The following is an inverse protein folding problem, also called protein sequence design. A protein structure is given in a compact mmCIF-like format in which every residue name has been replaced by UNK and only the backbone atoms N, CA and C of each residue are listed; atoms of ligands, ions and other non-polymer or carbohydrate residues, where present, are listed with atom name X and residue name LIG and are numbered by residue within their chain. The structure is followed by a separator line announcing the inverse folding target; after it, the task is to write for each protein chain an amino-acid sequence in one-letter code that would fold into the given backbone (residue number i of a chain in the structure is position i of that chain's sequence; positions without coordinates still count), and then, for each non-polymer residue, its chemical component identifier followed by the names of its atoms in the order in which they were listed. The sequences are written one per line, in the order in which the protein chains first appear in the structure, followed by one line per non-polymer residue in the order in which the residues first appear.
data_IF_667516599348
#
_entry.id   IF_667516599348
#
_cell.length_a   1.000
_cell.length_b   1.000
_cell.length_c   1.000
_cell.angle_alpha   90.00
_cell.angle_beta   90.00
_cell.angle_gamma   90.00
#
_symmetry.space_group_name_H-M   'P 1'
#
loop_
_entity.id
_entity.type
_entity.pdbx_description
1 polymer ?
#
# COMPACT_ATOMS: atom_id res chain seq x y z
N UNK A 1 20.83 17.88 -1.26
CA UNK A 1 21.25 17.34 -2.38
C UNK A 1 20.51 17.56 -3.60
N UNK A 2 20.79 18.61 -4.32
CA UNK A 2 19.47 19.68 -5.31
C UNK A 2 18.87 18.74 -6.21
N UNK A 3 18.03 18.30 -5.84
CA UNK A 3 16.93 17.38 -7.17
C UNK A 3 16.46 18.39 -7.97
N UNK A 4 17.12 19.90 -8.08
CA UNK A 4 16.02 19.92 -8.82
C UNK A 4 16.79 20.61 -10.74
N UNK A 5 17.58 19.45 -11.12
CA UNK A 5 17.57 18.74 -12.68
C UNK A 5 16.40 18.20 -13.12
N UNK A 6 16.26 16.46 -12.26
CA UNK A 6 15.74 15.29 -12.46
C UNK A 6 14.24 15.43 -13.31
N UNK A 7 13.59 16.55 -12.44
CA UNK A 7 11.96 16.98 -12.09
C UNK A 7 11.35 17.32 -13.10
N UNK A 8 12.58 18.38 -13.42
CA UNK A 8 12.71 19.40 -15.11
C UNK A 8 12.98 18.88 -16.13
N UNK A 9 13.23 17.83 -16.27
CA UNK A 9 13.19 16.80 -17.81
C UNK A 9 12.19 16.21 -18.74
N UNK A 10 12.26 15.98 -19.72
CA UNK A 10 11.57 15.12 -20.75
C UNK A 10 11.09 14.03 -19.92
N UNK A 11 12.35 13.07 -19.46
CA UNK A 11 12.36 12.15 -19.23
C UNK A 11 11.42 11.74 -17.55
N UNK A 12 11.01 12.82 -16.92
CA UNK A 12 10.69 12.77 -15.72
C UNK A 12 9.17 13.16 -16.07
N UNK A 13 8.56 13.84 -16.94
CA UNK A 13 7.48 13.85 -17.92
C UNK A 13 6.98 12.81 -18.40
N UNK A 14 8.03 12.11 -19.28
CA UNK A 14 7.66 10.76 -19.87
C UNK A 14 7.21 9.70 -18.84
N UNK A 15 7.88 9.73 -17.50
CA UNK A 15 7.78 8.40 -16.36
C UNK A 15 6.56 8.87 -15.93
N UNK A 16 6.03 9.99 -15.78
CA UNK A 16 4.64 10.87 -15.38
C UNK A 16 3.58 10.03 -15.69
N UNK A 17 3.70 10.56 -16.91
CA UNK A 17 2.82 10.18 -18.37
C UNK A 17 2.43 8.89 -18.91
N UNK A 18 3.57 7.82 -18.15
CA UNK A 18 3.93 6.08 -18.60
C UNK A 18 3.19 5.71 -17.03
N UNK A 19 3.34 5.88 -15.90
CA UNK A 19 2.63 5.65 -14.51
C UNK A 19 0.95 6.14 -14.63
N UNK A 20 0.54 7.62 -15.35
CA UNK A 20 -1.04 7.83 -15.24
C UNK A 20 -1.24 6.88 -16.32
N UNK A 21 -1.32 6.57 -17.84
CA UNK A 21 -1.37 4.99 -18.82
C UNK A 21 -1.72 4.03 -17.80
N UNK A 22 -1.20 3.95 -16.37
CA UNK A 22 -1.44 2.80 -16.09
C UNK A 22 -2.95 2.55 -14.88
N UNK A 23 -3.15 4.09 -14.79
CA UNK A 23 -4.40 3.80 -14.12
C UNK A 23 -5.87 3.66 -14.21
N UNK A 24 -6.10 2.85 -13.48
CA UNK A 24 -7.77 1.50 -14.15
C UNK A 24 -8.59 3.04 -13.69
N UNK A 25 -9.89 2.80 -14.30
CA UNK A 25 -11.50 3.10 -13.94
C UNK A 25 -11.75 3.07 -12.63
N UNK A 26 -11.34 2.53 -11.53
CA UNK A 26 -11.33 2.40 -9.79
C UNK A 26 -10.45 3.48 -9.53
N UNK A 27 -9.74 3.82 -10.32
CA UNK A 27 -9.06 5.00 -9.50
C UNK A 27 -7.32 5.01 -8.95
N UNK A 28 -7.02 3.62 -8.97
CA UNK A 28 -6.26 2.71 -8.54
C UNK A 28 -5.27 2.89 -9.92
N UNK A 29 -3.62 2.09 -9.58
CA UNK A 29 -2.92 1.95 -10.64
C UNK A 29 -2.78 0.46 -10.59
N UNK A 30 -2.27 -0.45 -11.54
CA UNK A 30 -1.51 -1.89 -11.63
C UNK A 30 -1.15 -1.76 -13.30
N UNK A 31 -0.23 -2.77 -13.05
CA UNK A 31 0.48 -3.45 -14.39
C UNK A 31 -0.59 -3.67 -15.46
N UNK A 32 -0.05 -4.32 -16.98
CA UNK A 32 -0.93 -4.62 -17.88
C UNK A 32 -1.74 -6.15 -17.67
N UNK A 33 -2.77 -6.25 -17.93
CA UNK A 33 -3.21 -7.13 -17.45
C UNK A 33 -4.65 -7.41 -16.41
N UNK A 34 -4.27 -6.40 -15.60
CA UNK A 34 -5.11 -6.54 -14.38
C UNK A 34 -6.19 -5.19 -14.83
N UNK A 35 -7.45 -5.64 -14.60
CA UNK A 35 -8.58 -4.93 -14.78
C UNK A 35 -9.18 -3.73 -13.67
N UNK A 36 -8.47 -3.66 -12.03
CA UNK A 36 -8.83 -3.00 -11.11
C UNK A 36 -7.16 -2.84 -10.82
N UNK A 37 -7.22 -1.33 -9.79
CA UNK A 37 -6.22 -0.92 -9.26
C UNK A 37 -6.03 -2.17 -8.32
N UNK A 38 -4.23 -2.25 -7.91
CA UNK A 38 -3.61 -2.56 -6.66
C UNK A 38 -2.93 -1.88 -5.33
N UNK A 39 -3.50 -2.40 -4.37
CA UNK A 39 -2.84 -1.44 -3.00
C UNK A 39 -1.28 -0.85 -3.31
N UNK A 40 -0.87 -1.95 -3.47
CA UNK A 40 0.74 -1.77 -3.41
C UNK A 40 0.94 -0.76 -4.34
N UNK A 41 0.58 -0.76 -5.53
CA UNK A 41 1.10 -0.10 -7.11
C UNK A 41 0.66 1.39 -6.77
N UNK A 42 -0.48 1.30 -6.52
CA UNK A 42 -1.26 2.96 -6.09
C UNK A 42 -0.72 3.77 -4.89
N UNK A 43 -0.14 2.61 -3.62
CA UNK A 43 0.89 3.09 -2.76
C UNK A 43 2.31 3.90 -2.93
N UNK A 44 3.02 3.14 -4.65
CA UNK A 44 3.86 3.18 -5.21
C UNK A 44 3.44 4.61 -5.25
N UNK A 45 2.60 4.69 -6.53
CA UNK A 45 2.00 6.09 -7.45
C UNK A 45 2.04 7.07 -6.63
N UNK A 46 1.49 6.63 -5.30
CA UNK A 46 0.55 8.11 -4.46
C UNK A 46 2.35 8.50 -3.85
N UNK A 47 3.20 7.45 -3.71
CA UNK A 47 4.40 8.63 -3.22
C UNK A 47 5.01 9.36 -4.32
N UNK A 48 5.51 8.85 -5.65
CA UNK A 48 5.84 9.21 -6.83
C UNK A 48 4.82 10.04 -7.40
N UNK A 49 4.26 10.67 -6.94
CA UNK A 49 2.90 11.59 -7.74
C UNK A 49 2.41 12.58 -6.77
N UNK A 50 2.25 13.96 -6.98
CA UNK A 50 1.53 15.02 -5.70
C UNK A 50 0.03 14.67 -6.27
N UNK A 51 -0.85 15.09 -5.67
CA UNK A 51 -2.08 14.96 -5.63
C UNK A 51 -2.89 13.93 -6.23
N UNK A 52 -2.71 12.87 -6.39
CA UNK A 52 -3.56 11.48 -6.32
C UNK A 52 -4.86 11.16 -5.36
N UNK A 53 -5.45 11.25 -5.84
CA UNK A 53 -7.00 11.32 -4.62
C UNK A 53 -7.20 9.78 -4.05
N UNK A 54 -7.06 9.54 -2.88
CA UNK A 54 -6.99 8.56 -1.93
C UNK A 54 -8.28 7.70 -2.44
N UNK A 55 -9.65 8.17 -2.61
CA UNK A 55 -10.72 7.25 -2.77
C UNK A 55 -10.69 5.94 -3.30
N UNK A 56 -9.59 5.78 -3.97
CA UNK A 56 -9.21 4.33 -4.14
C UNK A 56 -9.02 3.49 -2.94
N UNK A 57 -7.94 4.07 -2.11
CA UNK A 57 -7.73 3.09 -0.54
C UNK A 57 -9.20 3.30 -0.21
N UNK A 58 -9.93 3.96 -0.14
CA UNK A 58 -10.89 3.97 1.20
C UNK A 58 -11.66 2.76 0.43
N UNK A 59 -12.62 2.71 -0.51
CA UNK A 59 -13.02 1.30 -1.58
C UNK A 59 -12.59 0.11 -1.17
N UNK A 60 -11.14 -0.11 -0.94
CA UNK A 60 -10.54 -1.27 -0.36
C UNK A 60 -10.41 -1.47 0.69
N UNK A 61 -10.80 -0.52 1.65
CA UNK A 61 -10.63 -0.77 2.88
C UNK A 61 -12.20 -1.47 3.63
N UNK A 62 -11.56 -2.21 4.24
CA UNK A 62 -12.99 -3.15 5.06
C UNK A 62 -13.11 -2.21 6.29
N UNK A 63 -14.54 -1.41 6.78
CA UNK A 63 -15.12 -1.32 7.53
C UNK A 63 -15.05 -1.85 8.98
N UNK A 64 -14.89 -3.13 9.07
CA UNK A 64 -14.78 -4.02 10.12
C UNK A 64 -14.13 -3.97 11.05
N UNK A 65 -12.57 -4.62 10.30
CA UNK A 65 -11.25 -4.58 10.68
C UNK A 65 -10.34 -3.61 10.20
N UNK A 66 -10.76 -2.47 9.47
CA UNK A 66 -9.59 -1.53 8.88
C UNK A 66 -8.52 -1.95 8.15
N UNK A 67 -8.54 -3.27 7.72
CA UNK A 67 -7.82 -4.13 6.81
C UNK A 67 -8.13 -3.36 5.54
N UNK A 68 -7.06 -3.83 4.81
CA UNK A 68 -7.16 -3.41 3.25
C UNK A 68 -7.17 -4.75 2.55
N UNK A 69 -8.05 -4.83 1.47
CA UNK A 69 -8.71 -5.93 0.26
C UNK A 69 -7.00 -5.77 -0.66
N UNK A 70 -6.20 -7.05 -0.99
CA UNK A 70 -5.59 -6.70 -2.01
C UNK A 70 -5.98 -7.86 -2.79
N UNK A 71 -5.13 -8.04 -3.64
CA UNK A 71 -5.48 -9.36 -5.19
C UNK A 71 -6.54 -10.19 -4.67
N UNK A 72 -6.95 -10.79 -5.40
CA UNK A 72 -8.26 -11.71 -5.08
C UNK A 72 -9.23 -11.62 -3.81
N UNK A 73 -9.07 -10.15 -3.53
CA UNK A 73 -10.24 -9.21 -2.31
C UNK A 73 -10.17 -9.70 -1.23
N UNK A 74 -8.67 -10.44 -0.62
CA UNK A 74 -9.02 -10.94 0.41
C UNK A 74 -8.33 -9.90 1.45
N UNK A 75 -8.45 -9.53 2.34
CA UNK A 75 -7.81 -8.40 3.17
C UNK A 75 -5.87 -9.06 3.53
N UNK A 76 -5.43 -8.25 3.76
CA UNK A 76 -3.94 -8.48 3.76
C UNK A 76 -3.03 -8.05 4.70
N UNK A 77 -2.37 -8.48 5.51
CA UNK A 77 -1.13 -7.59 6.55
C UNK A 77 -0.39 -6.44 4.42
N UNK A 78 0.00 -7.06 3.98
CA UNK A 78 0.65 -6.20 3.15
C UNK A 78 -0.08 -4.79 2.61
N UNK A 79 -1.19 -5.15 1.64
CA UNK A 79 -2.32 -4.55 1.18
C UNK A 79 -2.15 -3.27 2.37
N UNK A 80 -2.53 -3.46 3.91
CA UNK A 80 -3.26 -2.98 4.88
C UNK A 80 -1.95 -1.50 5.25
N UNK A 81 -0.68 -2.80 5.04
CA UNK A 81 0.44 -1.46 5.17
C UNK A 81 1.16 -0.72 4.36
N UNK A 82 1.12 -0.73 2.97
CA UNK A 82 1.16 -0.29 1.82
C UNK A 82 -0.01 0.94 1.81
N UNK A 83 -1.55 0.91 2.15
CA UNK A 83 -2.38 1.80 2.68
C UNK A 83 -2.19 2.90 3.40
N UNK A 84 -1.60 2.13 4.50
CA UNK A 84 -1.65 3.03 5.92
C UNK A 84 -0.41 4.28 5.58
N UNK A 85 1.34 3.12 4.53
CA UNK A 85 2.13 4.15 4.32
C UNK A 85 1.51 5.26 3.35
N UNK A 86 0.63 4.78 2.41
CA UNK A 86 0.89 6.01 1.64
C UNK A 86 -0.25 7.01 1.66
N UNK A 87 -1.27 6.83 2.62
CA UNK A 87 -1.92 7.55 3.22
C UNK A 87 -1.21 8.62 3.98
N UNK A 88 -0.27 8.08 4.90
CA UNK A 88 0.13 8.30 6.20
C UNK A 88 -0.99 8.73 7.36
N UNK A 89 -1.40 8.13 7.64
CA UNK A 89 -2.67 7.28 8.59
C UNK A 89 -3.10 6.17 8.76
N UNK A 90 -2.74 6.30 9.97
CA UNK A 90 -3.11 4.55 10.89
C UNK A 90 -4.08 4.86 11.65
N UNK A 91 -5.00 4.23 11.27
CA UNK A 91 -6.22 4.06 12.09
C UNK A 91 -6.13 2.75 13.29
N UNK A 92 -6.93 2.96 14.36
CA UNK A 92 -7.33 2.48 15.37
C UNK A 92 -7.20 1.10 15.03
N UNK A 93 -8.30 0.63 14.08
CA UNK A 93 -9.14 -0.57 13.46
C UNK A 93 -7.43 -1.18 12.76
N UNK A 94 -6.88 -0.60 11.65
CA UNK A 94 -5.88 -0.84 11.16
C UNK A 94 -4.87 -1.51 11.48
N UNK A 95 -4.18 -0.91 12.95
CA UNK A 95 -3.42 -1.27 14.15
C UNK A 95 -3.59 -2.18 14.48
N UNK A 96 -5.29 -2.95 15.00
CA UNK A 96 -5.38 -3.62 15.32
C UNK A 96 -5.40 -4.73 14.74
N UNK A 97 -6.06 -4.50 13.12
CA UNK A 97 -5.72 -6.04 12.35
C UNK A 97 -4.41 -6.28 11.98
N UNK A 98 -3.15 -5.37 12.08
CA UNK A 98 -1.55 -5.92 11.88
C UNK A 98 -1.42 -6.22 13.34
N UNK A 99 -1.85 -5.84 14.13
CA UNK A 99 -1.11 -7.19 15.45
C UNK A 99 -2.37 -8.24 15.42
N UNK A 100 -3.15 -8.59 15.38
CA UNK A 100 -3.73 -9.68 15.53
C UNK A 100 -3.04 -10.89 14.85
N UNK A 101 -2.60 -10.49 13.61
CA UNK A 101 -1.57 -11.17 12.42
C UNK A 101 0.41 -11.47 13.08
N UNK A 102 0.16 -10.97 14.57
CA UNK A 102 1.42 -11.16 15.20
C UNK A 102 1.55 -12.72 15.83
N UNK A 103 2.59 -13.23 15.44
CA UNK A 103 3.17 -14.69 16.26
C UNK A 103 3.57 -14.87 17.54
N UNK A 104 3.56 -15.68 17.96
CA UNK A 104 4.01 -15.52 19.43
C UNK A 104 5.88 -15.28 19.38
N UNK A 105 6.41 -15.31 18.36
CA UNK A 105 7.58 -15.20 18.49
C UNK A 105 7.88 -13.60 17.72
N UNK A 106 6.53 -12.65 17.60
CA UNK A 106 6.96 -11.37 17.21
C UNK A 106 6.62 -11.35 15.86
N UNK A 107 7.02 -12.47 14.99
CA UNK A 107 7.13 -12.25 13.53
C UNK A 107 5.35 -11.60 13.22
N UNK A 108 5.00 -11.15 11.87
CA UNK A 108 3.73 -11.26 11.38
C UNK A 108 3.65 -11.68 10.18
N UNK A 109 2.68 -12.47 9.96
CA UNK A 109 2.15 -13.11 8.94
C UNK A 109 1.18 -12.73 7.97
N UNK A 110 1.97 -13.06 6.77
CA UNK A 110 1.29 -11.78 5.55
C UNK A 110 -0.36 -12.70 5.52
N UNK A 111 -0.75 -13.62 5.89
CA UNK A 111 -2.35 -14.39 5.93
C UNK A 111 -1.88 -15.60 7.64
N UNK A 112 -2.82 -15.88 8.20
CA UNK A 112 -3.05 -16.07 9.22
C UNK A 112 -2.97 -17.90 9.49
N UNK A 113 -2.85 -18.17 7.73
CA UNK A 113 -2.61 -19.46 7.44
C UNK A 113 -1.45 -19.84 6.94
N UNK A 114 -0.37 -18.90 6.68
CA UNK A 114 1.05 -18.75 5.84
C UNK A 114 2.05 -19.65 6.57
N UNK A 115 2.72 -20.12 5.61
CA UNK A 115 4.26 -20.53 5.94
C UNK A 115 4.99 -19.10 7.11
N UNK A 116 5.43 -20.59 7.71
CA UNK A 116 5.98 -19.50 9.46
C UNK A 116 7.48 -18.79 8.99
N UNK A 117 8.11 -19.17 7.79
CA UNK A 117 9.26 -18.76 7.26
C UNK A 117 9.53 -17.66 6.25
N UNK A 118 8.29 -17.26 5.57
CA UNK A 118 7.30 -16.28 4.87
C UNK A 118 7.83 -14.93 5.62
N UNK A 119 8.11 -14.95 6.65
CA UNK A 119 7.98 -13.78 7.40
C UNK A 119 8.26 -12.66 7.71
N UNK A 120 9.69 -12.54 6.56
CA UNK A 120 10.42 -11.05 6.87
C UNK A 120 10.10 -10.07 6.42
N UNK A 121 9.26 -10.43 5.13
CA UNK A 121 8.42 -9.25 4.23
C UNK A 121 7.46 -8.21 4.55
N UNK A 122 6.09 -9.82 5.19
CA UNK A 122 5.08 -8.84 5.56
C UNK A 122 5.61 -8.35 7.24
N UNK A 123 6.33 -8.88 8.15
CA UNK A 123 6.67 -8.14 9.38
C UNK A 123 7.45 -7.00 9.33
N UNK A 124 7.98 -6.73 8.08
CA UNK A 124 9.31 -5.37 7.77
C UNK A 124 7.80 -4.35 7.46
N UNK A 125 6.81 -4.88 6.42
CA UNK A 125 6.38 -3.94 6.18
C UNK A 125 5.06 -3.20 6.99
N UNK A 126 4.30 -4.53 7.87
CA UNK A 126 3.83 -3.78 9.11
C UNK A 126 4.63 -3.00 10.42
N UNK A 127 5.89 -3.05 10.48
CA UNK A 127 6.67 -2.27 11.07
C UNK A 127 6.88 -0.92 10.68
N UNK A 128 6.87 -1.07 9.56
CA UNK A 128 7.04 0.52 8.60
C UNK A 128 6.03 1.55 8.50
N UNK A 129 4.85 0.70 8.09
CA UNK A 129 3.27 1.17 8.64
C UNK A 129 3.27 1.55 10.21
N UNK A 130 3.77 0.62 11.23
CA UNK A 130 3.44 0.97 12.54
C UNK A 130 4.17 1.95 13.09
N UNK A 131 5.26 2.40 12.07
CA UNK A 131 6.22 3.41 12.88
C UNK A 131 5.97 4.73 12.31
N UNK A 132 4.73 5.13 11.39
CA UNK A 132 4.62 6.20 10.33
C UNK A 132 4.18 7.15 11.47
N UNK A 133 3.81 8.44 10.71
CA UNK A 133 3.24 9.52 11.67
C UNK A 133 1.43 9.30 11.87
N UNK A 134 1.13 9.73 13.25
CA UNK A 134 -0.04 8.47 14.01
C UNK A 134 0.55 8.00 15.39
N UNK A 135 1.38 8.36 16.03
CA UNK A 135 2.01 8.10 16.96
C UNK A 135 2.15 9.44 17.83
#
# INVERSE_FOLDING_TARGET
MQRNGWTNSALYDQLIGDLKSLQKSDGGWSEGGFTVGHVDHSAAVMTALANVNPTFFEARRDSTTGGFRGPGDMLSVESTAWAVMALANIDRLAMEFLRRNQHPDGSIAAFQTENLDAKIWPTALALSALSGPGF
#
